data_IF_340722537837
#
_entry.id   IF_340722537837
#
_cell.length_a   1.000
_cell.length_b   1.000
_cell.length_c   1.000
_cell.angle_alpha   90.00
_cell.angle_beta   90.00
_cell.angle_gamma   90.00
#
_symmetry.space_group_name_H-M   'P 1'
#
loop_
_entity.id
_entity.type
_entity.pdbx_description
1 polymer ?
#
# COMPACT_ATOMS: atom_id res chain seq x y z
N UNK A 1 -14.20 23.87 47.29
CA UNK A 1 -15.40 25.02 47.12
C UNK A 1 -15.84 24.75 45.45
N UNK A 2 -17.20 24.45 45.42
CA UNK A 2 -17.64 24.54 43.63
C UNK A 2 -17.22 25.91 42.96
N UNK A 3 -17.11 25.41 41.75
CA UNK A 3 -16.77 27.05 40.91
C UNK A 3 -18.15 27.66 39.99
N UNK A 4 -19.41 27.26 41.22
CA UNK A 4 -20.52 28.03 40.39
C UNK A 4 -21.21 28.26 42.18
N UNK A 5 -20.65 28.86 43.02
CA UNK A 5 -21.24 29.43 44.06
C UNK A 5 -21.91 28.75 45.10
N UNK A 6 -21.21 27.57 46.05
CA UNK A 6 -21.74 26.63 46.72
C UNK A 6 -22.26 27.58 48.16
N UNK A 7 -22.91 26.78 48.41
CA UNK A 7 -23.27 27.36 50.12
C UNK A 7 -22.30 27.20 51.39
N UNK A 8 -21.84 27.60 51.80
CA UNK A 8 -21.25 27.11 53.22
C UNK A 8 -22.24 26.90 54.21
N UNK A 9 -22.75 25.62 54.68
CA UNK A 9 -23.08 25.61 55.79
C UNK A 9 -22.34 25.14 56.61
N UNK A 10 -22.70 25.62 58.11
CA UNK A 10 -22.01 24.67 59.30
C UNK A 10 -23.01 24.43 60.41
N UNK A 11 -23.16 23.32 60.83
CA UNK A 11 -24.09 22.96 61.55
C UNK A 11 -23.04 22.11 63.26
N UNK A 12 -23.40 22.93 64.62
CA UNK A 12 -23.00 22.42 65.55
C UNK A 12 -24.42 21.83 66.61
N UNK A 13 -23.95 20.52 66.90
CA UNK A 13 -24.87 20.54 68.02
C UNK A 13 -24.69 21.30 69.53
N UNK A 14 -24.02 21.94 69.44
CA UNK A 14 -23.18 22.66 70.83
C UNK A 14 -23.22 24.34 70.59
N UNK A 15 -21.97 24.92 70.67
CA UNK A 15 -21.58 26.39 70.55
C UNK A 15 -20.42 26.18 68.75
N UNK A 16 -20.19 27.19 68.19
CA UNK A 16 -19.41 27.23 67.69
C UNK A 16 -18.77 28.58 67.68
N UNK A 17 -17.76 28.07 67.89
CA UNK A 17 -16.32 29.56 68.72
C UNK A 17 -15.25 29.05 67.13
N UNK A 18 -15.47 30.69 66.87
CA UNK A 18 -14.35 30.88 65.94
C UNK A 18 -13.33 32.80 66.70
N UNK A 19 -12.31 32.33 66.53
CA UNK A 19 -10.90 32.96 67.24
C UNK A 19 -10.04 33.28 66.12
N UNK A 20 -10.71 34.68 65.75
CA UNK A 20 -9.52 35.37 65.19
C UNK A 20 -8.73 36.67 65.92
N UNK A 21 -7.63 36.25 65.53
CA UNK A 21 -6.32 37.48 65.71
C UNK A 21 -6.30 38.78 65.23
N UNK A 22 -6.64 38.33 63.64
CA UNK A 22 -6.88 39.81 63.34
C UNK A 22 -8.20 40.21 62.43
N UNK A 23 -8.34 40.26 61.25
CA UNK A 23 -9.67 40.88 60.77
C UNK A 23 -10.01 39.27 60.22
N UNK A 24 -11.40 39.34 60.54
CA UNK A 24 -12.26 38.00 60.17
C UNK A 24 -13.19 38.08 59.08
N UNK A 25 -13.29 38.01 57.26
CA UNK A 25 -14.04 38.46 56.52
C UNK A 25 -14.38 37.29 55.87
N UNK A 26 -15.83 37.51 56.17
CA UNK A 26 -17.19 36.19 55.44
C UNK A 26 -17.22 37.19 54.03
N UNK A 27 -17.11 36.74 53.07
CA UNK A 27 -18.17 37.19 51.44
C UNK A 27 -19.39 36.25 51.45
N UNK A 28 -20.17 36.60 51.24
CA UNK A 28 -21.32 36.01 50.26
C UNK A 28 -22.93 37.17 50.31
N UNK A 29 -23.69 36.26 49.41
CA UNK A 29 -24.57 37.81 48.63
C UNK A 29 -25.70 37.39 49.90
N UNK A 30 -25.75 36.76 50.81
CA UNK A 30 -26.59 36.30 51.86
C UNK A 30 -26.02 35.37 52.79
N UNK A 31 -26.03 35.85 54.01
CA UNK A 31 -25.29 35.49 55.43
C UNK A 31 -26.53 35.10 56.43
N UNK A 32 -27.06 33.91 56.80
CA UNK A 32 -28.25 33.76 57.63
C UNK A 32 -27.86 32.88 58.71
N UNK A 33 -27.63 33.75 60.20
CA UNK A 33 -27.18 33.40 61.76
C UNK A 33 -28.46 32.86 62.05
N UNK A 34 -28.53 31.22 62.35
CA UNK A 34 -29.69 31.17 62.63
C UNK A 34 -29.16 30.12 64.32
N UNK A 35 -29.88 30.51 65.30
CA UNK A 35 -29.93 29.93 66.62
C UNK A 35 -30.65 30.38 67.40
N UNK A 36 -31.13 28.85 68.39
CA UNK A 36 -32.45 28.39 68.60
C UNK A 36 -32.36 29.14 69.86
N UNK A 37 -31.03 30.18 70.73
CA UNK A 37 -31.68 30.99 71.91
C UNK A 37 -31.00 32.56 71.53
N UNK A 38 -29.54 32.42 70.75
CA UNK A 38 -28.88 33.93 70.69
C UNK A 38 -27.55 33.82 69.74
N UNK A 39 -27.23 34.35 68.75
CA UNK A 39 -26.36 34.59 67.99
C UNK A 39 -25.24 36.25 68.12
N UNK A 40 -24.48 36.48 69.16
CA UNK A 40 -23.78 37.02 69.54
C UNK A 40 -22.69 37.63 68.87
N UNK A 41 -22.28 38.82 68.40
CA UNK A 41 -20.90 39.23 67.66
C UNK A 41 -20.77 40.26 68.43
N UNK A 42 -19.54 39.99 68.76
CA UNK A 42 -18.57 40.80 69.62
C UNK A 42 -17.09 41.15 69.36
N UNK A 43 -17.35 42.56 68.57
CA UNK A 43 -16.05 43.34 68.42
C UNK A 43 -15.50 44.38 69.42
N UNK A 44 -14.27 43.66 69.96
CA UNK A 44 -13.46 44.11 71.20
C UNK A 44 -13.04 45.27 70.92
N UNK A 45 -12.22 45.91 69.70
CA UNK A 45 -11.26 46.70 70.09
C UNK A 45 -11.99 48.18 69.29
N UNK A 46 -12.75 47.72 67.94
CA UNK A 46 -13.24 48.67 67.19
C UNK A 46 -14.97 48.16 66.95
N UNK A 47 -15.60 47.39 67.20
CA UNK A 47 -17.01 47.20 67.16
C UNK A 47 -16.71 46.28 66.03
N UNK A 48 -18.60 45.98 65.69
CA UNK A 48 -18.93 45.62 64.50
C UNK A 48 -19.62 46.86 63.65
N UNK A 49 -18.89 46.28 62.12
CA UNK A 49 -19.04 47.30 61.55
C UNK A 49 -19.20 46.47 60.03
N UNK A 50 -20.46 46.89 59.32
CA UNK A 50 -21.16 46.61 58.44
C UNK A 50 -21.28 47.67 57.37
N UNK A 51 -20.32 46.66 56.31
CA UNK A 51 -20.06 47.55 54.99
C UNK A 51 -21.13 47.25 53.82
N UNK A 52 -20.84 47.99 52.79
CA UNK A 52 -22.10 47.58 51.51
C UNK A 52 -21.31 45.98 51.05
N UNK A 53 -22.00 45.41 50.86
CA UNK A 53 -21.61 43.70 50.50
C UNK A 53 -21.03 44.18 49.31
N UNK A 54 -18.94 43.74 49.36
CA UNK A 54 -18.47 43.65 48.55
C UNK A 54 -18.32 42.36 47.75
N UNK A 55 -18.16 42.59 45.91
CA UNK A 55 -18.26 41.04 45.86
C UNK A 55 -16.97 40.66 46.00
N UNK A 56 -16.95 39.36 46.34
CA UNK A 56 -15.93 38.58 46.34
C UNK A 56 -14.63 38.65 45.36
N UNK A 57 -13.51 38.30 45.87
CA UNK A 57 -12.18 38.86 45.32
C UNK A 57 -12.83 37.32 44.28
N UNK A 58 -12.34 37.60 42.48
CA UNK A 58 -12.43 36.40 41.88
C UNK A 58 -11.66 36.43 41.63
N UNK A 59 -10.92 35.10 42.30
CA UNK A 59 -9.65 34.27 42.11
C UNK A 59 -10.10 33.20 40.94
N UNK A 60 -9.20 33.99 39.97
CA UNK A 60 -8.58 33.98 38.79
C UNK A 60 -8.38 32.19 39.02
N UNK A 61 -9.25 30.91 39.20
CA UNK A 61 -8.58 29.74 38.94
C UNK A 61 -7.61 29.76 37.60
N UNK A 62 -6.56 29.78 37.70
CA UNK A 62 -5.41 29.08 36.34
C UNK A 62 -6.31 27.63 36.36
N UNK A 63 -6.79 27.54 35.25
CA UNK A 63 -7.03 25.99 34.63
C UNK A 63 -5.83 25.68 34.29
N UNK A 64 -5.68 24.46 34.59
CA UNK A 64 -4.88 23.46 34.12
C UNK A 64 -4.62 23.17 32.74
N UNK A 65 -3.49 23.40 32.45
CA UNK A 65 -2.61 22.59 31.20
C UNK A 65 -2.23 21.74 30.96
N UNK A 66 -2.72 20.89 29.56
CA UNK A 66 -1.95 19.61 29.56
C UNK A 66 -0.13 20.02 29.34
N UNK A 67 0.63 19.31 29.75
CA UNK A 67 1.90 19.18 30.05
C UNK A 67 2.71 18.28 29.13
N UNK A 68 2.59 17.23 29.37
CA UNK A 68 2.93 15.71 28.72
C UNK A 68 1.86 14.91 28.55
N UNK A 69 1.95 14.15 27.43
CA UNK A 69 1.36 13.49 26.80
C UNK A 69 2.05 11.97 26.53
N UNK A 70 1.53 10.58 27.01
CA UNK A 70 2.42 9.87 26.75
C UNK A 70 1.69 8.39 25.79
N UNK A 71 2.23 8.08 24.91
CA UNK A 71 1.35 6.40 24.56
C UNK A 71 2.05 5.09 25.09
N UNK A 72 0.18 4.57 25.21
CA UNK A 72 0.57 3.36 26.42
C UNK A 72 0.67 2.57 25.25
N UNK A 73 0.33 2.50 24.20
CA UNK A 73 0.06 1.26 23.24
C UNK A 73 1.22 0.85 23.00
N UNK A 74 1.89 -0.45 23.03
CA UNK A 74 3.39 -0.51 21.89
C UNK A 74 3.58 0.59 20.41
N UNK A 75 4.91 0.69 20.11
CA UNK A 75 5.10 0.97 18.71
C UNK A 75 5.39 -0.36 18.03
N UNK A 76 5.27 -0.16 17.12
CA UNK A 76 5.42 -1.36 15.95
C UNK A 76 6.91 -0.52 15.18
N UNK A 77 8.17 -1.90 14.72
CA UNK A 77 8.76 -1.84 14.11
C UNK A 77 8.66 -1.48 12.68
N UNK A 78 9.43 -1.14 11.92
CA UNK A 78 9.18 -0.78 10.24
C UNK A 78 10.17 -0.06 9.96
N UNK A 79 10.43 0.39 8.77
CA UNK A 79 11.19 0.51 7.63
C UNK A 79 11.59 2.29 8.20
N UNK A 80 12.91 2.86 8.34
CA UNK A 80 13.02 3.99 8.79
C UNK A 80 12.66 5.08 7.57
N UNK A 81 12.32 4.70 6.67
CA UNK A 81 12.75 5.59 5.34
C UNK A 81 13.51 6.47 4.57
N UNK A 82 14.52 6.18 5.00
CA UNK A 82 15.93 7.02 4.57
C UNK A 82 16.56 6.59 3.52
N UNK A 83 16.35 5.74 2.92
CA UNK A 83 17.14 4.70 2.14
C UNK A 83 18.21 3.76 2.92
N UNK A 84 18.05 3.91 4.01
CA UNK A 84 19.17 3.25 4.66
C UNK A 84 19.12 1.71 4.92
N UNK A 85 18.07 1.18 5.09
CA UNK A 85 17.67 0.06 5.60
C UNK A 85 17.43 -0.50 6.59
N UNK A 86 17.59 0.60 7.56
CA UNK A 86 17.34 0.52 9.18
C UNK A 86 15.75 1.16 9.37
N UNK A 87 15.51 0.42 10.44
CA UNK A 87 14.46 0.50 11.08
C UNK A 87 14.12 1.27 11.78
N UNK A 88 12.85 1.94 12.49
CA UNK A 88 12.62 2.91 13.71
C UNK A 88 10.90 2.39 13.73
N UNK A 89 10.54 2.66 15.44
CA UNK A 89 9.60 2.48 16.11
C UNK A 89 8.46 3.81 15.38
N UNK A 90 7.08 3.05 15.04
CA UNK A 90 6.27 3.56 14.68
C UNK A 90 4.19 3.07 14.60
N UNK A 91 3.38 3.88 14.74
CA UNK A 91 1.68 3.41 14.42
C UNK A 91 2.01 2.77 13.35
N UNK A 92 1.23 2.15 13.39
CA UNK A 92 0.61 1.26 11.70
C UNK A 92 -0.89 1.37 11.19
N UNK A 93 -0.92 2.07 9.74
CA UNK A 93 -2.45 2.20 9.19
C UNK A 93 -3.19 0.79 9.68
N UNK A 94 -4.87 1.78 10.08
CA UNK A 94 -5.37 0.47 10.77
C UNK A 94 -5.49 0.19 12.16
N UNK A 95 -4.41 0.16 12.77
CA UNK A 95 -4.18 0.16 14.05
C UNK A 95 -4.98 1.26 15.11
N UNK A 96 -5.47 0.34 16.38
CA UNK A 96 -5.77 1.61 17.15
C UNK A 96 -4.75 1.30 18.25
N UNK A 97 -4.28 2.93 18.64
CA UNK A 97 -3.56 3.37 19.65
C UNK A 97 -4.01 4.45 20.55
N UNK A 98 -3.77 3.92 22.27
CA UNK A 98 -4.23 4.74 23.48
C UNK A 98 -2.81 5.45 23.80
N UNK A 99 -3.61 6.59 23.98
CA UNK A 99 -2.99 7.91 24.31
C UNK A 99 -3.46 8.14 25.61
N UNK A 100 -2.63 8.42 26.46
CA UNK A 100 -3.09 9.45 28.12
C UNK A 100 -2.36 11.02 28.31
N UNK A 101 -3.07 11.27 28.79
CA UNK A 101 -2.01 12.51 29.59
C UNK A 101 -0.98 12.62 30.98
N UNK A 102 -0.08 12.48 30.76
CA UNK A 102 0.58 11.95 32.02
C UNK A 102 0.47 13.32 33.00
N UNK A 103 0.80 14.37 32.16
CA UNK A 103 1.03 15.70 33.63
C UNK A 103 0.88 16.90 33.02
N UNK A 104 -0.71 17.59 33.81
CA UNK A 104 -1.18 18.93 33.82
C UNK A 104 -0.04 19.53 34.18
N UNK A 105 -0.22 21.07 33.75
CA UNK A 105 0.80 21.96 34.43
C UNK A 105 0.01 23.00 35.23
N UNK A 106 0.60 23.49 36.33
CA UNK A 106 -0.67 23.95 37.37
C UNK A 106 -0.94 23.41 38.10
N UNK A 107 -2.21 22.79 37.91
CA UNK A 107 -3.08 22.18 38.47
C UNK A 107 -3.82 21.25 37.59
N UNK A 108 -4.14 19.90 38.37
CA UNK A 108 -5.16 19.04 37.60
C UNK A 108 -6.48 19.68 37.43
N UNK A 109 -7.17 19.84 35.83
CA UNK A 109 -8.28 20.42 35.72
C UNK A 109 -9.27 19.72 36.86
N UNK A 110 -10.77 20.07 37.11
CA UNK A 110 -11.36 20.29 38.09
C UNK A 110 -12.14 18.46 37.26
N UNK A 111 -12.39 19.14 36.01
CA UNK A 111 -12.80 17.43 35.56
C UNK A 111 -12.07 17.57 33.99
N UNK A 112 -11.32 16.32 33.85
CA UNK A 112 -11.18 15.72 33.05
C UNK A 112 -11.28 15.57 31.51
N UNK A 113 -12.56 16.03 31.25
CA UNK A 113 -13.35 16.34 30.51
C UNK A 113 -13.24 17.13 29.48
N UNK A 114 -12.73 18.37 30.33
CA UNK A 114 -12.00 18.99 29.58
C UNK A 114 -10.98 19.34 28.82
N UNK A 115 -10.22 17.83 28.74
CA UNK A 115 -9.04 17.87 27.94
C UNK A 115 -9.38 17.41 26.22
N UNK A 116 -9.72 17.88 25.47
CA UNK A 116 -9.41 18.14 24.13
C UNK A 116 -7.79 17.10 23.36
N UNK A 117 -8.79 16.45 22.24
CA UNK A 117 -7.32 15.84 21.43
C UNK A 117 -7.48 16.47 19.81
N UNK A 118 -6.64 16.05 19.13
CA UNK A 118 -6.64 16.79 17.58
C UNK A 118 -4.95 16.15 17.05
N UNK A 119 -5.07 15.24 16.06
CA UNK A 119 -4.17 14.66 15.59
C UNK A 119 -3.57 16.00 14.26
N UNK A 120 -2.51 16.65 14.68
CA UNK A 120 -2.11 17.35 13.01
C UNK A 120 -0.76 17.14 12.88
N UNK A 121 -0.75 16.98 11.12
CA UNK A 121 0.67 16.24 10.45
C UNK A 121 0.49 17.27 9.19
N UNK A 122 1.85 17.11 8.61
CA UNK A 122 1.95 17.57 7.13
C UNK A 122 1.54 16.83 5.89
N UNK A 123 0.73 17.06 5.14
CA UNK A 123 -0.14 16.63 4.05
C UNK A 123 0.77 16.95 3.10
N UNK A 124 1.61 15.84 2.39
CA UNK A 124 2.18 15.05 1.27
C UNK A 124 2.21 16.44 -0.01
N UNK A 125 3.51 16.97 -0.18
CA UNK A 125 3.47 17.81 -2.05
C UNK A 125 2.68 17.16 -2.79
N UNK A 126 2.36 15.49 -2.81
CA UNK A 126 1.39 15.20 -3.54
C UNK A 126 -0.18 15.38 -3.83
N UNK A 127 -0.82 15.63 -2.32
CA UNK A 127 -1.81 15.78 -1.67
C UNK A 127 -1.86 17.41 -1.69
N UNK A 128 -2.01 17.42 -0.49
CA UNK A 128 -2.57 18.83 -0.08
C UNK A 128 -1.52 19.80 -0.26
N UNK A 129 -0.02 19.68 0.41
CA UNK A 129 1.25 20.21 0.56
C UNK A 129 1.14 21.27 1.84
N UNK A 130 0.21 20.89 2.58
CA UNK A 130 -0.39 21.81 3.90
C UNK A 130 -0.35 21.32 5.33
N UNK A 131 -0.14 21.76 6.73
CA UNK A 131 -0.31 21.20 7.63
C UNK A 131 -2.31 21.19 7.99
N UNK A 132 -2.38 19.62 8.35
CA UNK A 132 -3.58 19.53 8.79
C UNK A 132 -3.85 19.16 9.86
N UNK A 133 -4.97 19.89 10.38
CA UNK A 133 -5.38 20.13 12.26
C UNK A 133 -6.51 18.87 11.84
N UNK A 134 -7.16 18.02 12.66
CA UNK A 134 -8.30 17.15 12.96
C UNK A 134 -8.50 17.01 14.15
N UNK A 135 -9.32 18.29 14.52
CA UNK A 135 -9.89 17.84 15.77
C UNK A 135 -10.97 16.61 16.00
N UNK A 136 -10.46 15.46 17.44
CA UNK A 136 -11.09 14.74 17.64
C UNK A 136 -12.67 14.50 18.46
N UNK A 137 -13.39 13.86 18.11
CA UNK A 137 -14.84 14.00 18.66
C UNK A 137 -14.81 13.30 20.25
N UNK A 138 -13.85 13.15 20.58
CA UNK A 138 -13.10 12.78 21.95
C UNK A 138 -12.76 13.27 23.34
N UNK A 139 -13.47 13.44 24.01
CA UNK A 139 -12.73 14.33 25.24
C UNK A 139 -12.23 13.33 26.31
N UNK A 140 -11.39 13.93 27.56
CA UNK A 140 -10.98 13.08 28.24
C UNK A 140 -9.49 12.98 28.94
N UNK A 141 -8.46 12.44 29.71
CA UNK A 141 -7.18 11.98 29.61
C UNK A 141 -6.70 11.00 29.06
N UNK A 142 -7.83 10.17 28.32
CA UNK A 142 -7.33 8.75 27.83
C UNK A 142 -8.31 9.05 26.16
N UNK A 143 -7.09 8.60 25.19
CA UNK A 143 -8.00 8.63 23.97
C UNK A 143 -7.17 7.14 23.64
N UNK A 144 -8.37 6.90 22.72
CA UNK A 144 -8.12 5.84 21.60
C UNK A 144 -8.65 6.23 20.24
N UNK A 145 -7.39 5.88 19.16
CA UNK A 145 -7.45 6.50 18.01
C UNK A 145 -6.63 5.60 17.20
N UNK A 146 -7.72 5.22 15.87
CA UNK A 146 -7.23 4.10 15.22
C UNK A 146 -6.95 4.81 14.05
N UNK A 147 -6.18 4.55 13.71
CA UNK A 147 -4.66 5.30 12.79
C UNK A 147 -5.24 5.21 11.41
N UNK A 148 -6.30 5.65 10.79
CA UNK A 148 -7.16 5.52 8.92
C UNK A 148 -6.84 6.15 8.52
N UNK A 149 -6.13 7.62 8.70
CA UNK A 149 -5.97 8.63 7.40
C UNK A 149 -4.48 8.05 7.18
N UNK A 150 -4.89 8.14 5.32
CA UNK A 150 -3.83 7.59 4.55
C UNK A 150 -2.96 8.55 4.69
N UNK A 151 -3.03 10.16 4.30
CA UNK A 151 -2.13 11.15 4.09
C UNK A 151 -1.30 11.12 5.16
N UNK A 152 -1.62 10.56 6.71
CA UNK A 152 -0.42 9.97 7.52
C UNK A 152 0.63 9.29 7.62
N UNK A 153 0.51 8.86 6.96
CA UNK A 153 1.53 7.42 5.69
C UNK A 153 2.56 7.45 5.60
N UNK A 154 3.50 6.84 6.05
CA UNK A 154 4.96 7.38 5.83
C UNK A 154 5.34 8.97 6.44
N UNK A 155 5.17 9.45 7.84
CA UNK A 155 5.12 10.72 8.04
C UNK A 155 5.40 10.81 9.71
N UNK A 156 5.44 11.36 10.21
CA UNK A 156 5.25 11.99 11.80
C UNK A 156 3.65 12.75 11.69
N UNK A 157 3.03 12.48 12.84
CA UNK A 157 1.69 12.63 13.08
C UNK A 157 2.25 13.02 14.56
N UNK A 158 1.66 14.53 14.95
CA UNK A 158 1.53 15.16 15.94
C UNK A 158 -0.16 14.70 16.83
N UNK A 159 0.44 14.47 17.63
CA UNK A 159 -0.83 13.82 18.70
C UNK A 159 -0.99 14.73 19.84
N UNK A 160 -2.30 15.59 19.92
CA UNK A 160 -2.11 16.87 20.80
C UNK A 160 -3.43 17.11 21.72
N UNK A 161 -3.44 16.82 22.89
CA UNK A 161 -4.08 17.23 23.61
C UNK A 161 -4.25 18.78 24.57
N UNK A 162 -5.07 19.27 24.70
CA UNK A 162 -5.38 20.59 25.06
C UNK A 162 -6.69 20.62 26.08
N UNK A 163 -6.42 21.84 26.67
CA UNK A 163 -7.53 22.64 27.07
C UNK A 163 -7.69 24.17 27.12
N UNK A 164 -7.49 24.50 26.64
CA UNK A 164 -7.38 25.99 25.99
C UNK A 164 -6.65 26.04 24.28
N UNK A 165 -5.66 25.82 24.41
CA UNK A 165 -4.87 26.22 23.20
C UNK A 165 -3.99 24.64 22.30
N UNK A 166 -4.02 24.16 21.75
CA UNK A 166 -3.17 22.89 21.22
C UNK A 166 -2.11 23.50 20.05
N UNK A 167 -1.93 24.39 20.38
CA UNK A 167 -0.33 24.70 19.95
C UNK A 167 0.34 25.24 21.11
N UNK A 168 0.02 25.31 22.47
CA UNK A 168 1.22 25.82 23.08
C UNK A 168 0.61 24.68 24.27
N UNK A 169 0.13 23.54 24.47
CA UNK A 169 -0.08 22.61 25.61
C UNK A 169 0.29 21.23 24.69
N UNK A 170 0.26 19.97 25.44
CA UNK A 170 0.66 18.77 25.44
C UNK A 170 0.86 18.11 23.96
N UNK A 171 1.84 18.07 23.39
CA UNK A 171 2.13 17.47 22.09
C UNK A 171 2.83 16.06 22.05
N UNK A 172 2.55 15.07 21.53
CA UNK A 172 3.56 13.86 21.07
C UNK A 172 3.71 13.73 19.44
N UNK A 173 5.02 13.69 19.58
CA UNK A 173 5.32 13.33 18.01
C UNK A 173 5.32 11.72 17.53
N UNK A 174 4.75 11.56 16.97
CA UNK A 174 5.41 10.09 16.89
C UNK A 174 5.29 9.51 14.90
N UNK A 175 5.90 8.45 14.54
CA UNK A 175 5.79 7.98 13.00
C UNK A 175 4.96 7.49 13.06
N UNK A 176 4.33 6.94 11.97
CA UNK A 176 3.16 6.04 11.17
C UNK A 176 3.99 5.83 9.97
N UNK A 177 3.91 4.72 10.13
CA UNK A 177 3.96 3.62 9.22
C UNK A 177 3.16 3.27 8.48
N UNK A 178 3.53 3.06 6.71
CA UNK A 178 2.58 2.64 5.42
C UNK A 178 2.13 1.14 6.07
N UNK A 179 0.67 0.28 5.71
CA UNK A 179 1.01 -0.54 5.76
C UNK A 179 1.82 -1.64 5.16
N UNK A 180 2.49 -1.69 4.45
CA UNK A 180 3.66 -2.35 3.78
C UNK A 180 4.80 -1.43 4.80
N UNK A 181 4.70 -2.32 6.30
CA UNK A 181 5.70 -1.23 6.80
C UNK A 181 7.16 -1.49 6.81
N UNK A 182 7.36 -2.67 6.12
CA UNK A 182 9.11 -3.05 5.82
C UNK A 182 9.76 -1.96 5.14
N UNK A 183 8.68 -1.62 3.89
CA UNK A 183 9.10 -1.06 2.53
C UNK A 183 9.27 0.31 2.67
N UNK A 184 11.03 0.55 2.30
CA UNK A 184 10.93 1.94 2.28
C UNK A 184 10.23 2.67 1.32
N UNK A 185 9.66 4.09 2.15
CA UNK A 185 8.62 4.96 1.48
C UNK A 185 9.83 5.44 0.07
N UNK A 186 10.61 5.73 0.60
CA UNK A 186 11.16 6.98 -0.69
C UNK A 186 11.85 5.59 -2.14
N UNK A 187 12.16 4.73 -1.54
CA UNK A 187 11.83 3.29 -2.90
C UNK A 187 11.07 3.09 -3.14
N UNK A 188 10.03 3.12 -2.84
CA UNK A 188 8.69 2.91 -3.00
C UNK A 188 8.32 3.96 -4.33
N UNK A 189 8.54 5.27 -3.65
CA UNK A 189 8.28 6.88 -4.22
C UNK A 189 9.11 6.53 -5.89
N UNK A 190 9.95 6.32 -5.80
CA UNK A 190 10.98 6.30 -6.78
C UNK A 190 10.81 5.17 -7.85
N UNK A 191 10.79 4.08 -7.54
CA UNK A 191 10.20 2.87 -8.23
C UNK A 191 8.69 3.19 -9.20
N UNK A 192 7.91 3.96 -7.86
CA UNK A 192 6.33 3.58 -9.19
C UNK A 192 6.72 5.51 -10.17
N UNK A 193 7.53 6.63 -9.78
CA UNK A 193 7.93 7.63 -10.49
C UNK A 193 8.53 7.06 -11.90
N UNK A 194 9.63 6.06 -11.72
CA UNK A 194 10.17 5.45 -12.49
C UNK A 194 9.23 4.91 -14.01
N UNK A 195 7.89 3.93 -12.98
CA UNK A 195 6.94 3.41 -14.75
C UNK A 195 6.01 4.12 -15.03
N UNK A 196 5.48 5.60 -14.26
CA UNK A 196 4.98 6.38 -14.42
C UNK A 196 5.39 7.51 -15.17
N UNK A 197 5.76 8.50 -14.38
CA UNK A 197 6.33 10.23 -14.96
C UNK A 197 7.64 9.93 -15.60
N UNK A 198 8.39 9.14 -15.37
CA UNK A 198 9.65 9.02 -16.00
C UNK A 198 9.72 7.98 -17.63
N UNK A 199 8.07 7.57 -17.50
CA UNK A 199 7.70 6.67 -18.79
C UNK A 199 8.56 5.23 -19.09
N UNK A 200 8.86 4.88 -17.96
CA UNK A 200 9.49 3.26 -17.89
C UNK A 200 8.51 2.38 -17.38
N UNK A 201 7.34 2.06 -17.85
CA UNK A 201 6.71 0.74 -17.39
C UNK A 201 7.49 -0.45 -17.69
N UNK A 202 8.46 -0.95 -18.69
CA UNK A 202 8.67 -1.52 -18.63
C UNK A 202 9.73 -2.32 -17.16
N UNK A 203 10.58 -1.38 -16.39
CA UNK A 203 10.83 -1.81 -15.80
C UNK A 203 9.82 -2.71 -14.48
N UNK A 204 8.79 -2.72 -14.94
CA UNK A 204 8.29 -3.60 -13.82
C UNK A 204 8.67 -4.98 -14.13
N UNK A 205 8.76 -5.71 -12.81
CA UNK A 205 9.66 -7.35 -12.83
C UNK A 205 9.52 -7.78 -11.82
N UNK A 206 9.20 -9.08 -12.32
CA UNK A 206 8.64 -10.50 -11.38
C UNK A 206 9.58 -10.96 -10.69
N UNK A 207 10.62 -10.61 -11.10
CA UNK A 207 11.84 -11.30 -10.55
C UNK A 207 11.90 -12.69 -10.77
N UNK A 208 12.46 -13.65 -9.91
CA UNK A 208 12.44 -15.28 -9.68
C UNK A 208 10.92 -15.54 -8.92
N UNK A 209 9.79 -15.00 -9.41
CA UNK A 209 8.71 -15.20 -9.50
C UNK A 209 8.07 -15.74 -10.34
N UNK A 210 6.42 -16.88 -9.99
CA UNK A 210 5.87 -17.11 -11.24
C UNK A 210 4.32 -16.21 -11.51
N UNK A 211 4.69 -14.84 -10.90
CA UNK A 211 4.01 -13.98 -11.37
C UNK A 211 4.27 -13.03 -13.01
N UNK A 212 4.52 -13.68 -13.64
CA UNK A 212 4.62 -13.08 -15.28
C UNK A 212 3.04 -12.66 -15.97
N UNK A 213 2.21 -13.23 -15.55
CA UNK A 213 0.83 -12.97 -15.50
C UNK A 213 0.66 -11.41 -14.97
N UNK A 214 0.53 -11.64 -13.50
CA UNK A 214 0.77 -10.04 -12.86
C UNK A 214 1.90 -9.19 -13.61
N UNK A 215 3.10 -9.69 -13.98
CA UNK A 215 3.80 -8.03 -14.46
C UNK A 215 3.03 -7.64 -16.15
N UNK A 216 2.64 -8.36 -16.99
CA UNK A 216 1.96 -7.96 -18.26
C UNK A 216 0.62 -7.21 -17.47
N UNK A 217 -0.14 -7.33 -17.06
CA UNK A 217 -0.90 -6.49 -16.11
C UNK A 217 -0.99 -4.89 -15.97
N UNK A 218 0.13 -5.43 -14.83
CA UNK A 218 0.92 -4.39 -14.37
C UNK A 218 1.30 -3.64 -15.19
N UNK A 219 2.45 -3.98 -16.31
CA UNK A 219 2.75 -3.09 -17.31
C UNK A 219 1.96 -2.45 -18.16
N UNK A 220 0.70 -3.17 -18.42
CA UNK A 220 -0.07 -2.51 -19.55
C UNK A 220 -0.92 -1.93 -18.33
N UNK A 221 -1.20 -1.75 -17.20
CA UNK A 221 -1.87 -0.78 -16.27
C UNK A 221 -0.97 0.74 -16.42
N UNK A 222 0.32 0.26 -16.01
CA UNK A 222 0.95 1.79 -16.03
C UNK A 222 1.51 2.02 -17.64
N UNK A 223 1.58 2.15 -18.29
CA UNK A 223 1.49 2.22 -19.52
C UNK A 223 0.29 2.54 -20.28
N UNK A 224 -0.52 2.54 -20.17
CA UNK A 224 -2.00 2.79 -20.44
C UNK A 224 -2.21 3.76 -19.91
N UNK A 225 -2.65 3.72 -18.64
CA UNK A 225 -3.25 5.06 -17.43
C UNK A 225 -2.01 4.81 -16.23
N UNK A 226 -0.94 5.78 -16.52
CA UNK A 226 0.18 5.51 -15.42
C UNK A 226 -0.21 6.82 -14.21
N UNK A 227 -1.38 7.41 -14.37
CA UNK A 227 -1.66 8.67 -13.34
C UNK A 227 -2.46 7.40 -12.07
N UNK A 228 -3.72 6.47 -13.00
CA UNK A 228 -4.49 5.92 -12.38
C UNK A 228 -3.39 4.23 -11.72
N UNK A 229 -2.48 4.08 -12.50
CA UNK A 229 -1.53 3.24 -11.80
C UNK A 229 -0.89 3.84 -11.00
N UNK A 230 -0.43 5.16 -10.64
CA UNK A 230 0.45 5.64 -9.55
C UNK A 230 -0.76 5.93 -8.30
N UNK A 231 -1.64 6.37 -8.88
CA UNK A 231 -2.81 6.54 -7.74
C UNK A 231 -3.01 5.12 -6.74
N UNK A 232 -3.55 4.05 -7.71
CA UNK A 232 -3.52 2.63 -7.21
C UNK A 232 -2.50 2.44 -6.50
N UNK A 233 -1.20 2.06 -7.18
CA UNK A 233 0.16 1.99 -6.15
C UNK A 233 0.15 2.62 -5.09
N UNK A 234 0.06 3.96 -4.55
CA UNK A 234 0.29 4.62 -3.51
C UNK A 234 -0.45 4.00 -2.38
N UNK A 235 -1.94 3.90 -2.74
CA UNK A 235 -2.76 3.96 -2.04
C UNK A 235 -2.71 2.21 -1.40
N UNK A 236 -2.51 1.38 -2.38
CA UNK A 236 -2.44 -0.07 -1.77
C UNK A 236 -1.42 -0.15 -0.93
N UNK A 237 -0.29 0.40 -1.19
CA UNK A 237 1.31 0.74 -0.23
C UNK A 237 0.63 1.25 1.10
N UNK A 238 0.44 2.44 0.85
CA UNK A 238 -0.20 2.87 2.25
C UNK A 238 -1.33 2.46 2.84
N UNK A 239 -2.10 2.07 2.65
CA UNK A 239 -3.43 1.30 3.27
C UNK A 239 -3.57 -0.30 3.45
N UNK A 240 -2.92 -1.05 2.31
CA UNK A 240 -2.75 -2.79 2.16
C UNK A 240 -4.37 -2.63 1.49
N UNK A 241 -4.98 -1.69 0.57
CA UNK A 241 -6.29 -1.59 0.20
C UNK A 241 -6.38 -0.75 -0.72
N UNK A 242 -6.46 -1.04 -2.17
CA UNK A 242 -6.93 -0.41 -3.55
C UNK A 242 -7.76 -0.69 -4.00
N UNK A 243 -8.69 0.33 -5.01
CA UNK A 243 -9.93 -0.21 -5.86
C UNK A 243 -9.46 0.89 -7.45
N UNK A 244 -9.59 -0.39 -8.20
CA UNK A 244 -9.29 0.85 -9.64
C UNK A 244 -10.72 0.12 -10.64
N UNK A 245 -11.42 0.74 -11.34
CA UNK A 245 -12.28 -0.07 -11.64
C UNK A 245 -13.67 -0.41 -10.75
N UNK A 246 -14.11 -1.76 -10.96
CA UNK A 246 -14.27 -2.62 -10.33
C UNK A 246 -13.99 -3.84 -9.22
N UNK A 247 -12.73 -3.66 -9.50
CA UNK A 247 -11.83 -4.80 -8.92
C UNK A 247 -11.30 -4.23 -7.66
N UNK A 248 -11.46 -4.79 -6.56
CA UNK A 248 -10.80 -4.60 -5.20
C UNK A 248 -9.59 -4.91 -4.84
N UNK A 249 -7.73 -4.72 -4.45
CA UNK A 249 -6.91 -5.60 -4.45
C UNK A 249 -6.51 -5.55 -2.41
N UNK A 250 -7.16 -6.39 -2.19
CA UNK A 250 -6.90 -6.33 -0.07
C UNK A 250 -6.08 -7.88 0.42
N UNK A 251 -4.57 -7.37 0.35
CA UNK A 251 -3.52 -8.71 0.31
C UNK A 251 -3.98 -9.18 2.30
N UNK A 252 -4.06 -10.53 2.46
CA UNK A 252 -3.56 -10.81 3.25
C UNK A 252 -2.70 -10.25 4.13
N UNK A 253 -2.39 -10.54 5.40
CA UNK A 253 -1.33 -9.76 6.56
C UNK A 253 0.32 -10.43 6.43
N UNK A 254 0.23 -11.43 5.56
CA UNK A 254 1.37 -12.62 5.17
C UNK A 254 1.99 -11.59 4.34
N UNK A 255 1.27 -10.88 2.74
CA UNK A 255 1.76 -10.39 2.08
C UNK A 255 1.74 -8.32 2.66
N UNK A 256 1.31 -7.91 3.28
CA UNK A 256 1.45 -6.91 3.45
C UNK A 256 2.22 -6.75 5.00
N UNK A 257 3.21 -7.27 6.19
CA UNK A 257 4.25 -7.62 6.84
C UNK A 257 4.95 -8.44 6.33
N UNK A 258 5.68 -8.36 4.96
CA UNK A 258 6.31 -9.14 4.48
C UNK A 258 7.83 -8.28 4.70
N UNK A 259 8.89 -8.95 5.07
CA UNK A 259 10.35 -8.52 5.40
C UNK A 259 11.24 -8.24 4.27
N UNK A 260 12.03 -7.56 4.30
CA UNK A 260 13.05 -7.72 3.15
C UNK A 260 14.36 -8.04 3.54
N UNK A 261 15.23 -8.51 2.98
CA UNK A 261 16.41 -8.91 2.88
C UNK A 261 17.42 -8.06 2.85
N UNK A 262 18.63 -7.72 3.18
CA UNK A 262 19.69 -7.22 3.35
C UNK A 262 20.29 -6.17 1.87
N UNK A 263 19.64 -6.69 0.65
CA UNK A 263 19.49 -5.83 -0.02
C UNK A 263 18.66 -5.34 -0.31
N UNK A 264 17.90 -4.99 0.23
CA UNK A 264 16.19 -4.12 0.59
C UNK A 264 15.13 -5.16 -0.12
N UNK A 265 15.51 -6.29 -0.96
CA UNK A 265 14.32 -6.78 -1.51
C UNK A 265 13.57 -7.71 -0.62
N UNK A 266 12.04 -7.64 -1.24
CA UNK A 266 11.24 -8.74 -0.34
C UNK A 266 12.23 -9.72 -0.12
N UNK A 267 11.73 -10.56 0.92
CA UNK A 267 11.70 -12.68 1.03
C UNK A 267 11.45 -13.02 -0.12
N UNK A 268 12.13 -13.83 -0.33
CA UNK A 268 12.15 -15.13 -0.88
C UNK A 268 10.91 -14.80 -2.40
N UNK A 269 11.53 -13.54 -2.80
CA UNK A 269 11.37 -13.32 -4.74
C UNK A 269 12.49 -13.13 -5.69
N UNK A 270 13.98 -13.33 -5.16
CA UNK A 270 14.60 -13.50 -6.23
C UNK A 270 15.10 -11.73 -6.70
N UNK A 271 14.81 -11.03 -5.74
CA UNK A 271 14.88 -9.38 -6.04
C UNK A 271 13.94 -8.62 -6.89
N UNK A 272 12.73 -8.88 -6.53
CA UNK A 272 11.40 -8.31 -7.03
C UNK A 272 11.28 -6.91 -6.26
N UNK A 273 11.59 -5.60 -7.51
CA UNK A 273 10.71 -4.45 -6.60
C UNK A 273 9.48 -4.19 -5.82
N UNK A 274 9.88 -3.00 -4.57
CA UNK A 274 9.17 -3.43 -3.50
C UNK A 274 7.54 -2.87 -4.15
N UNK A 275 7.65 -1.94 -5.17
CA UNK A 275 6.32 -1.21 -6.02
C UNK A 275 5.99 -2.68 -6.76
N UNK A 276 6.59 -3.38 -7.42
CA UNK A 276 6.20 -4.46 -7.72
C UNK A 276 5.04 -5.84 -7.46
N UNK A 277 6.04 -5.73 -5.94
CA UNK A 277 5.62 -6.68 -5.02
C UNK A 277 4.05 -6.16 -4.56
N UNK A 278 4.35 -5.12 -3.53
CA UNK A 278 2.84 -4.25 -3.38
C UNK A 278 1.66 -5.04 -4.61
N UNK A 279 2.06 -4.23 -6.12
CA UNK A 279 1.32 -4.37 -7.06
C UNK A 279 0.64 -5.58 -7.48
N UNK A 280 2.04 -6.85 -7.71
CA UNK A 280 2.04 -7.88 -8.34
C UNK A 280 1.14 -8.52 -7.28
N UNK A 281 1.88 -9.12 -6.26
CA UNK A 281 2.13 -10.20 -4.96
C UNK A 281 0.72 -9.24 -4.09
N UNK A 282 -0.18 -8.89 -4.28
CA UNK A 282 -0.99 -8.01 -3.26
C UNK A 282 -2.11 -8.74 -4.43
N UNK A 283 -1.92 -8.10 -5.44
CA UNK A 283 -3.35 -8.61 -6.60
C UNK A 283 -3.37 -10.19 -6.41
N UNK A 284 -1.96 -10.75 -7.08
CA UNK A 284 -1.77 -12.31 -6.95
C UNK A 284 -2.88 -13.05 -5.27
N UNK A 285 -2.86 -12.50 -4.33
CA UNK A 285 -2.66 -12.82 -2.87
C UNK A 285 -4.02 -12.85 -2.69
N UNK A 286 -4.84 -11.65 -3.29
CA UNK A 286 -6.36 -10.88 -3.02
C UNK A 286 -6.84 -12.07 -4.49
N UNK A 287 -6.51 -12.94 -5.27
CA UNK A 287 -6.94 -13.72 -6.16
C UNK A 287 -7.11 -14.73 -5.96
N UNK A 288 -6.04 -15.44 -4.99
CA UNK A 288 -5.85 -16.42 -4.42
C UNK A 288 -4.88 -16.51 -2.98
N UNK A 289 -5.54 -16.74 -2.03
CA UNK A 289 -4.98 -16.40 -0.40
C UNK A 289 -4.13 -17.51 0.06
N UNK A 290 -4.00 -18.58 -0.67
CA UNK A 290 -2.99 -19.50 -0.24
C UNK A 290 -1.55 -19.08 -1.39
N UNK A 291 -1.75 -18.30 -1.97
CA UNK A 291 -0.06 -17.35 -2.14
C UNK A 291 0.25 -16.54 -1.14
N UNK A 292 1.54 -16.69 -0.45
CA UNK A 292 1.84 -16.18 0.53
C UNK A 292 2.99 -14.95 0.29
N UNK A 293 2.96 -14.67 -0.97
CA UNK A 293 3.79 -13.62 -1.68
C UNK A 293 5.60 -14.16 -1.39
N UNK A 294 5.97 -15.01 -1.90
CA UNK A 294 6.84 -15.50 -2.23
C UNK A 294 7.49 -16.36 -3.37
N UNK A 295 8.34 -17.49 -3.43
CA UNK A 295 8.52 -18.11 -4.77
C UNK A 295 7.37 -19.56 -4.75
N UNK A 296 6.98 -19.77 -4.18
CA UNK A 296 5.49 -20.76 -3.80
C UNK A 296 4.78 -20.53 -5.87
N UNK A 297 5.18 -21.30 -5.85
CA UNK A 297 5.58 -21.88 -7.63
C UNK A 297 3.77 -21.83 -8.57
N UNK A 298 3.77 -23.18 -7.35
CA UNK A 298 2.27 -23.21 -8.39
C UNK A 298 0.31 -22.20 -7.42
N UNK A 299 0.84 -21.51 -7.05
CA UNK A 299 0.16 -20.24 -5.87
C UNK A 299 0.22 -19.05 -6.76
N UNK A 300 1.26 -19.09 -7.25
CA UNK A 300 1.60 -17.75 -8.22
C UNK A 300 1.01 -17.68 -9.04
N UNK A 301 1.13 -19.09 -9.96
CA UNK A 301 0.78 -19.50 -11.36
C UNK A 301 -0.34 -18.32 -12.06
N UNK A 302 -0.41 -17.42 -12.78
CA UNK A 302 -1.51 -17.56 -13.16
C UNK A 302 -2.06 -18.09 -14.51
N UNK A 303 -3.59 -17.99 -13.97
CA UNK A 303 -4.36 -18.90 -14.91
C UNK A 303 -5.60 -17.81 -15.76
N UNK A 304 -5.52 -18.30 -17.66
CA UNK A 304 -6.01 -17.38 -18.41
C UNK A 304 -7.24 -16.78 -17.75
N UNK A 305 -8.00 -17.11 -17.18
CA UNK A 305 -9.40 -17.22 -16.81
C UNK A 305 -9.11 -15.97 -15.49
N UNK A 306 -8.08 -15.80 -14.52
CA UNK A 306 -7.82 -14.90 -13.63
C UNK A 306 -7.19 -13.68 -14.40
N UNK A 307 -6.46 -13.63 -15.26
CA UNK A 307 -5.79 -13.16 -16.42
C UNK A 307 -7.27 -12.03 -17.14
N UNK A 308 -8.11 -12.77 -17.59
CA UNK A 308 -9.40 -12.14 -18.28
C UNK A 308 -10.44 -11.55 -17.41
N UNK A 309 -10.21 -12.12 -16.02
CA UNK A 309 -10.84 -11.60 -14.56
C UNK A 309 -10.04 -10.09 -14.13
N UNK A 310 -9.07 -9.78 -14.62
CA UNK A 310 -8.16 -8.46 -14.23
C UNK A 310 -7.84 -7.60 -15.52
N UNK A 311 -8.21 -8.26 -16.51
CA UNK A 311 -8.33 -7.36 -17.72
C UNK A 311 -9.81 -6.78 -18.15
N UNK A 312 -11.12 -7.67 -17.34
CA UNK A 312 -12.12 -6.98 -17.37
C UNK A 312 -11.94 -5.85 -16.10
N UNK A 313 -12.01 -6.44 -14.58
CA UNK A 313 -12.51 -5.58 -13.55
C UNK A 313 -11.29 -4.62 -13.21
N UNK A 314 -10.43 -5.14 -13.36
CA UNK A 314 -9.18 -4.08 -12.82
C UNK A 314 -8.77 -2.94 -13.77
N UNK A 315 -8.11 -3.57 -15.09
CA UNK A 315 -7.92 -2.42 -16.40
C UNK A 315 -9.31 -2.03 -17.08
N UNK A 316 -10.27 -2.69 -17.38
CA UNK A 316 -11.62 -1.98 -17.64
C UNK A 316 -11.71 -2.18 -19.25
N UNK A 317 -10.97 -2.92 -19.69
CA UNK A 317 -11.21 -3.35 -20.73
C UNK A 317 -12.30 -4.33 -21.43
N UNK A 318 -13.09 -3.77 -22.41
CA UNK A 318 -14.69 -3.84 -22.80
C UNK A 318 -14.77 -5.22 -23.39
N UNK A 319 -13.45 -5.36 -24.81
CA UNK A 319 -13.09 -6.69 -25.10
C UNK A 319 -12.41 -7.27 -24.51
N UNK A 320 -12.53 -8.37 -23.89
CA UNK A 320 -10.97 -9.72 -23.30
C UNK A 320 -11.74 -10.66 -24.14
N UNK A 321 -10.85 -11.45 -24.37
CA UNK A 321 -10.67 -12.99 -25.07
C UNK A 321 -9.42 -13.52 -24.90
N UNK A 322 -9.59 -14.73 -23.97
CA UNK A 322 -8.48 -15.88 -24.69
C UNK A 322 -8.86 -16.79 -25.35
N UNK A 323 -7.45 -17.19 -25.97
CA UNK A 323 -7.61 -18.70 -27.01
C UNK A 323 -7.50 -19.33 -26.26
N UNK A 324 -7.74 -20.17 -25.50
CA UNK A 324 -7.69 -21.00 -24.52
C UNK A 324 -6.26 -21.97 -25.00
N UNK A 325 -5.22 -21.77 -24.06
CA UNK A 325 -4.04 -22.12 -24.00
C UNK A 325 -4.33 -23.33 -23.83
N UNK A 326 -4.79 -24.27 -23.27
CA UNK A 326 -5.28 -25.11 -22.34
C UNK A 326 -5.25 -26.78 -23.86
N UNK A 327 -6.12 -26.04 -24.90
CA UNK A 327 -6.30 -26.58 -25.93
C UNK A 327 -4.98 -26.87 -26.94
N UNK A 328 -4.09 -25.72 -26.93
CA UNK A 328 -2.42 -26.39 -27.15
C UNK A 328 -2.19 -27.52 -26.36
N UNK A 329 -2.21 -27.83 -25.32
CA UNK A 329 -2.13 -28.93 -24.57
C UNK A 329 -2.69 -30.05 -25.10
N UNK A 330 -3.83 -30.35 -25.40
CA UNK A 330 -4.38 -30.83 -26.19
C UNK A 330 -3.88 -31.24 -27.68
N UNK A 331 -2.99 -30.26 -28.55
CA UNK A 331 -2.55 -30.46 -29.39
C UNK A 331 -0.73 -31.24 -28.82
N UNK A 332 -1.96 -32.61 -28.88
CA UNK A 332 -0.15 -33.74 -28.96
C UNK A 332 0.25 -33.28 -30.20
N UNK A 333 0.98 -32.61 -30.07
CA UNK A 333 1.85 -32.82 -31.52
C UNK A 333 1.97 -33.91 -31.97
N UNK A 334 1.06 -34.96 -33.30
CA UNK A 334 0.86 -35.38 -34.45
C UNK A 334 1.86 -35.37 -34.93
N UNK A 335 2.91 -36.48 -34.41
CA UNK A 335 4.08 -36.63 -35.41
C UNK A 335 3.93 -36.96 -36.55
N UNK A 336 2.53 -36.82 -37.34
CA UNK A 336 2.29 -36.55 -38.52
C UNK A 336 2.06 -35.24 -38.92
N UNK A 337 1.85 -34.42 -38.68
CA UNK A 337 1.50 -32.97 -38.78
C UNK A 337 3.01 -32.48 -39.45
N UNK A 338 4.47 -33.16 -38.81
CA UNK A 338 5.63 -32.92 -39.13
C UNK A 338 6.00 -32.99 -40.91
N UNK A 339 5.25 -34.33 -41.03
CA UNK A 339 5.74 -34.71 -42.87
C UNK A 339 5.06 -34.28 -43.88
N UNK A 340 4.07 -32.92 -43.62
CA UNK A 340 3.74 -31.96 -45.12
C UNK A 340 4.14 -30.75 -44.48
N UNK A 341 5.64 -30.25 -45.04
CA UNK A 341 6.11 -29.00 -44.77
C UNK A 341 5.37 -27.48 -45.19
N UNK A 342 4.43 -27.95 -46.53
CA UNK A 342 4.03 -26.52 -47.12
C UNK A 342 2.72 -26.74 -45.96
N UNK A 343 2.12 -27.79 -45.36
CA UNK A 343 0.47 -27.55 -44.61
C UNK A 343 1.16 -26.49 -43.56
N UNK A 344 2.35 -26.75 -42.99
CA UNK A 344 3.10 -26.65 -41.57
C UNK A 344 3.10 -25.17 -41.66
N UNK A 345 3.95 -24.47 -42.34
CA UNK A 345 4.45 -23.10 -42.91
C UNK A 345 2.92 -22.35 -42.90
N UNK A 346 1.67 -22.86 -44.24
CA UNK A 346 0.60 -22.04 -43.85
C UNK A 346 0.17 -22.18 -42.90
N UNK A 347 -0.23 -23.18 -41.49
CA UNK A 347 -0.38 -23.00 -40.60
C UNK A 347 -0.28 -21.59 -39.45
N UNK A 348 1.40 -21.48 -39.40
CA UNK A 348 2.16 -20.85 -38.79
C UNK A 348 2.01 -19.30 -38.97
N UNK A 349 1.47 -19.43 -40.41
CA UNK A 349 1.52 -18.17 -41.18
C UNK A 349 0.30 -17.25 -40.23
N UNK A 350 -0.92 -18.34 -40.73
CA UNK A 350 -2.12 -17.78 -40.74
C UNK A 350 -2.01 -17.42 -38.87
N UNK A 351 -1.72 -18.31 -38.35
CA UNK A 351 -1.23 -17.54 -36.14
C UNK A 351 -0.98 -16.13 -36.64
N UNK A 352 0.04 -16.03 -37.42
CA UNK A 352 0.88 -14.50 -37.12
C UNK A 352 0.27 -13.51 -38.01
N UNK A 353 -0.51 -13.80 -39.09
CA UNK A 353 -1.94 -12.98 -39.45
C UNK A 353 -2.86 -12.44 -38.80
N UNK A 354 -3.15 -13.70 -37.98
CA UNK A 354 -4.21 -13.70 -36.84
C UNK A 354 -3.95 -12.90 -36.10
N UNK A 355 -2.95 -12.69 -35.19
CA UNK A 355 -1.79 -11.47 -34.20
C UNK A 355 -2.01 -10.52 -34.80
N UNK A 356 -1.41 -10.62 -35.91
CA UNK A 356 -0.99 -8.81 -36.31
C UNK A 356 -2.21 -8.39 -37.20
N UNK A 357 -3.60 -8.79 -37.15
CA UNK A 357 -4.67 -8.23 -37.71
C UNK A 357 -5.04 -7.94 -36.14
N UNK A 358 -5.27 -8.39 -35.07
CA UNK A 358 -5.64 -8.25 -33.88
C UNK A 358 -4.64 -6.68 -33.22
N UNK A 359 -3.73 -6.49 -33.45
CA UNK A 359 -2.88 -5.44 -33.09
C UNK A 359 -3.07 -4.64 -34.05
N UNK A 360 -3.48 -4.56 -35.59
CA UNK A 360 -3.63 -3.46 -36.12
C UNK A 360 -5.27 -3.04 -35.63
N UNK A 361 -6.04 -4.13 -35.66
CA UNK A 361 -7.13 -3.50 -34.71
C UNK A 361 -7.18 -2.60 -33.44
N UNK A 362 -5.93 -2.81 -32.93
CA UNK A 362 -5.63 -1.88 -31.86
C UNK A 362 -5.90 -2.81 -30.38
N UNK A 363 -6.52 -4.09 -30.82
CA UNK A 363 -6.01 -5.03 -29.33
C UNK A 363 -4.52 -4.81 -28.76
N UNK A 364 -4.74 -5.13 -27.85
CA UNK A 364 -3.47 -5.38 -26.94
C UNK A 364 -3.80 -7.04 -26.94
N UNK A 365 -2.35 -7.22 -26.86
CA UNK A 365 -1.85 -9.22 -26.66
C UNK A 365 -1.03 -9.43 -25.60
N UNK A 366 -1.28 -10.46 -24.90
CA UNK A 366 -0.60 -11.11 -23.85
C UNK A 366 -0.84 -12.63 -24.21
N UNK A 367 0.44 -12.99 -24.51
CA UNK A 367 0.75 -14.55 -25.29
C UNK A 367 1.30 -15.23 -24.55
N UNK A 368 0.91 -16.45 -24.30
CA UNK A 368 1.79 -17.64 -23.28
C UNK A 368 2.33 -18.04 -24.20
N UNK A 369 3.91 -18.10 -23.71
CA UNK A 369 4.89 -19.06 -24.53
C UNK A 369 5.58 -19.82 -23.51
N UNK A 370 6.35 -20.50 -24.15
CA UNK A 370 7.87 -21.28 -23.30
C UNK A 370 8.36 -19.78 -22.92
N UNK A 371 9.41 -20.26 -21.76
CA UNK A 371 10.49 -18.95 -21.31
C UNK A 371 11.13 -19.28 -22.59
N UNK A 372 11.60 -20.51 -23.54
CA UNK A 372 12.84 -20.87 -23.93
C UNK A 372 12.96 -20.20 -25.15
N UNK A 373 11.76 -19.31 -25.60
CA UNK A 373 11.52 -18.46 -26.64
C UNK A 373 12.15 -17.17 -26.58
N UNK A 374 12.48 -16.81 -25.55
CA UNK A 374 13.12 -15.47 -25.19
C UNK A 374 14.15 -15.29 -24.05
N UNK A 375 14.66 -16.47 -23.52
CA UNK A 375 15.71 -16.78 -22.62
C UNK A 375 17.26 -15.76 -23.15
N UNK A 376 18.04 -15.08 -22.95
CA UNK A 376 18.97 -14.55 -22.93
C UNK A 376 19.89 -15.73 -22.46
N UNK A 377 19.85 -17.19 -22.20
CA UNK A 377 20.44 -18.02 -21.95
C UNK A 377 21.36 -18.85 -23.09
N UNK A 378 22.97 -18.59 -22.99
CA UNK A 378 24.05 -18.95 -24.03
C UNK A 378 23.50 -20.05 -24.56
N UNK A 379 23.31 -21.15 -23.40
CA UNK A 379 23.15 -22.43 -23.88
C UNK A 379 22.14 -22.75 -24.88
N UNK A 380 20.92 -21.79 -24.82
CA UNK A 380 19.98 -22.01 -25.69
C UNK A 380 20.45 -22.33 -27.08
N UNK A 381 20.69 -22.99 -28.00
CA UNK A 381 20.81 -23.28 -29.40
C UNK A 381 19.60 -23.55 -29.96
N UNK A 382 19.35 -22.31 -30.90
CA UNK A 382 18.74 -22.73 -32.13
C UNK A 382 19.54 -23.70 -32.61
N UNK A 383 18.71 -24.79 -33.09
CA UNK A 383 19.22 -26.30 -33.66
C UNK A 383 20.15 -25.49 -34.57
N UNK A 384 21.62 -25.56 -35.21
CA UNK A 384 21.92 -25.03 -36.02
C UNK A 384 21.35 -26.03 -37.40
N UNK A 385 21.03 -27.52 -37.06
CA UNK A 385 20.28 -27.97 -38.04
C UNK A 385 18.51 -27.93 -37.88
N UNK A 386 17.58 -27.23 -37.47
CA UNK A 386 16.22 -26.77 -37.18
C UNK A 386 15.51 -28.67 -37.98
N UNK A 387 16.14 -29.07 -38.87
CA UNK A 387 15.68 -30.62 -39.48
C UNK A 387 16.52 -31.80 -38.77
N UNK A 388 17.27 -31.41 -37.84
CA UNK A 388 17.46 -32.60 -36.88
C UNK A 388 16.68 -32.95 -35.58
N UNK A 389 16.15 -34.15 -36.52
CA UNK A 389 15.39 -34.76 -34.96
C UNK A 389 16.33 -34.81 -33.63
N UNK A 390 17.28 -35.37 -33.43
CA UNK A 390 18.31 -35.30 -32.20
C UNK A 390 18.20 -34.12 -31.85
N UNK A 391 18.38 -32.86 -32.25
CA UNK A 391 18.86 -31.57 -31.94
C UNK A 391 17.21 -30.81 -31.28
N UNK A 392 16.45 -31.00 -32.65
CA UNK A 392 14.92 -31.18 -32.09
C UNK A 392 14.68 -31.59 -30.78
N UNK A 393 14.99 -32.88 -30.49
CA UNK A 393 14.52 -33.41 -29.06
C UNK A 393 15.08 -32.94 -28.10
N UNK A 394 16.66 -32.35 -28.16
CA UNK A 394 17.08 -31.44 -26.87
C UNK A 394 16.43 -30.24 -26.78
N UNK A 395 15.80 -29.50 -27.73
CA UNK A 395 15.24 -28.61 -27.54
C UNK A 395 13.88 -29.15 -26.45
N UNK A 396 13.35 -30.39 -27.07
CA UNK A 396 12.06 -30.62 -26.76
C UNK A 396 12.24 -30.81 -25.54
N UNK A 397 13.44 -31.03 -24.54
CA UNK A 397 12.99 -31.43 -22.88
C UNK A 397 12.23 -30.57 -22.58
N UNK A 398 12.15 -29.21 -22.68
CA UNK A 398 11.15 -28.23 -22.49
C UNK A 398 9.40 -28.64 -22.22
N UNK A 399 9.00 -29.46 -24.06
CA UNK A 399 7.96 -29.86 -24.11
C UNK A 399 7.30 -31.00 -22.58
N UNK A 400 8.25 -31.61 -21.91
CA UNK A 400 7.59 -32.36 -20.72
C UNK A 400 7.35 -31.44 -19.34
N UNK A 401 8.35 -30.28 -19.41
CA UNK A 401 8.36 -29.55 -18.38
C UNK A 401 8.15 -27.90 -18.96
N UNK A 402 6.76 -27.78 -19.20
CA UNK A 402 6.51 -26.55 -20.03
C UNK A 402 6.75 -25.33 -19.07
N UNK A 403 7.76 -24.69 -19.41
CA UNK A 403 8.46 -23.20 -18.45
C UNK A 403 7.25 -22.39 -19.36
N UNK A 404 6.07 -22.20 -18.73
CA UNK A 404 4.51 -21.06 -19.50
C UNK A 404 5.45 -19.86 -18.99
N UNK A 405 5.60 -18.93 -20.07
CA UNK A 405 5.75 -17.80 -19.42
C UNK A 405 4.72 -16.50 -20.35
N UNK A 406 4.10 -15.72 -19.64
CA UNK A 406 3.75 -14.43 -20.09
C UNK A 406 3.99 -13.54 -20.04
N UNK A 407 3.79 -12.78 -21.41
CA UNK A 407 4.70 -11.99 -21.85
C UNK A 407 3.81 -10.81 -22.83
N UNK A 408 3.97 -9.41 -22.80
CA UNK A 408 2.33 -8.98 -23.81
C UNK A 408 3.41 -8.19 -25.21
N UNK A 409 3.34 -8.44 -25.92
CA UNK A 409 3.49 -8.29 -27.65
C UNK A 409 3.37 -7.06 -27.76
N UNK A 410 4.98 -6.47 -28.22
CA UNK A 410 4.83 -4.83 -28.50
C UNK A 410 4.69 -4.49 -30.17
N UNK A 411 4.92 -5.64 -30.98
CA UNK A 411 5.06 -4.91 -32.03
C UNK A 411 4.45 -6.29 -33.38
N UNK A 412 4.09 -5.83 -34.14
CA UNK A 412 3.82 -7.06 -35.31
C UNK A 412 4.86 -7.87 -35.49
N UNK A 413 4.42 -9.44 -35.56
CA UNK A 413 5.16 -10.36 -35.75
C UNK A 413 5.52 -10.44 -37.67
N UNK A 414 7.15 -9.71 -37.73
CA UNK A 414 7.75 -9.64 -39.09
C UNK A 414 8.09 -11.06 -39.70
N UNK A 415 7.37 -11.58 -40.52
CA UNK A 415 8.50 -12.84 -41.15
C UNK A 415 9.52 -12.24 -42.51
N UNK A 416 10.78 -12.65 -42.18
CA UNK A 416 11.90 -12.48 -42.69
C UNK A 416 12.02 -13.24 -44.01
N UNK A 417 12.58 -12.48 -44.99
CA UNK A 417 13.04 -13.05 -46.28
C UNK A 417 13.61 -14.58 -45.79
N UNK A 418 13.25 -15.66 -46.45
CA UNK A 418 13.29 -16.89 -46.88
C UNK A 418 15.24 -17.50 -46.33
N UNK A 419 15.99 -17.34 -46.01
CA UNK A 419 17.31 -17.77 -45.76
C UNK A 419 17.18 -19.64 -46.45
N UNK A 420 18.66 -19.90 -46.62
CA UNK A 420 18.62 -21.13 -46.94
C UNK A 420 19.37 -21.52 -46.07
N UNK A 421 18.95 -22.74 -45.24
CA UNK A 421 19.65 -23.44 -44.10
C UNK A 421 21.50 -24.07 -44.53
N UNK A 422 21.86 -24.70 -43.92
CA UNK A 422 23.17 -25.36 -44.36
C UNK A 422 23.15 -26.49 -44.56
N UNK A 423 21.95 -27.11 -45.57
CA UNK A 423 21.70 -28.47 -46.66
C UNK A 423 20.90 -27.52 -47.80
N UNK A 424 20.74 -25.97 -47.78
CA UNK A 424 20.22 -26.03 -49.31
C UNK A 424 18.56 -25.75 -48.63
N UNK A 425 18.24 -25.64 -47.90
CA UNK A 425 16.50 -25.74 -47.72
C UNK A 425 16.41 -24.70 -46.94
N UNK A 426 15.27 -24.08 -47.52
CA UNK A 426 14.08 -22.72 -47.30
C UNK A 426 13.90 -22.79 -45.84
N UNK A 427 14.28 -21.83 -44.82
CA UNK A 427 13.87 -21.58 -43.31
C UNK A 427 13.77 -20.40 -43.09
N UNK A 428 12.37 -20.45 -42.93
CA UNK A 428 11.58 -18.83 -42.44
C UNK A 428 11.65 -18.77 -40.99
N UNK A 429 12.18 -17.17 -40.43
CA UNK A 429 12.14 -16.73 -39.63
C UNK A 429 11.39 -15.83 -39.15
N UNK A 430 10.92 -15.22 -38.14
CA UNK A 430 10.29 -14.01 -37.30
C UNK A 430 11.02 -13.26 -36.64
N UNK A 431 10.44 -12.19 -36.43
CA UNK A 431 10.97 -11.33 -35.43
C UNK A 431 9.93 -10.04 -34.78
N UNK A 432 10.11 -9.95 -34.04
CA UNK A 432 8.94 -9.39 -32.88
C UNK A 432 9.51 -8.52 -31.70
N UNK A 433 8.65 -7.75 -31.07
CA UNK A 433 9.13 -7.23 -30.09
C UNK A 433 8.41 -7.38 -28.44
N UNK A 434 8.40 -7.78 -27.27
CA UNK A 434 7.90 -7.98 -26.74
C UNK A 434 8.38 -7.20 -25.14
N UNK A 435 7.49 -7.10 -24.00
CA UNK A 435 7.76 -7.11 -22.82
C UNK A 435 7.87 -8.30 -21.90
N UNK A 436 8.69 -8.36 -21.13
CA UNK A 436 9.35 -9.38 -20.16
C UNK A 436 10.00 -8.82 -19.24
N UNK A 437 10.55 -9.11 -17.67
CA UNK A 437 11.44 -9.26 -16.74
C UNK A 437 11.86 -8.24 -17.34
N UNK A 438 11.30 -6.99 -17.00
CA UNK A 438 12.09 -5.40 -16.32
C UNK A 438 12.94 -5.07 -16.90
N UNK A 439 12.82 -5.30 -18.49
CA UNK A 439 13.87 -4.76 -19.03
C UNK A 439 13.32 -3.96 -20.40
N UNK A 440 13.97 -3.23 -21.32
CA UNK A 440 13.39 -2.43 -22.57
C UNK A 440 12.95 -3.32 -23.08
N UNK A 441 11.34 -2.97 -24.05
CA UNK A 441 10.78 -4.11 -24.73
C UNK A 441 12.03 -4.37 -25.93
N UNK A 442 11.85 -5.31 -26.24
CA UNK A 442 12.70 -6.46 -27.32
C UNK A 442 14.46 -6.38 -26.99
N UNK A 443 14.35 -6.55 -25.79
CA UNK A 443 15.94 -6.61 -25.35
C UNK A 443 16.12 -8.05 -25.10
N UNK A 444 15.27 -9.18 -25.13
CA UNK A 444 15.21 -10.25 -24.89
C UNK A 444 15.10 -11.61 -26.10
N UNK A 445 14.43 -10.78 -27.05
CA UNK A 445 14.06 -11.57 -28.43
C UNK A 445 15.81 -11.45 -29.48
N UNK A 446 15.90 -13.15 -29.29
CA UNK A 446 17.39 -13.14 -30.56
C UNK A 446 17.07 -13.01 -31.49
N UNK A 447 17.79 -12.72 -32.52
CA UNK A 447 17.56 -12.02 -33.79
C UNK A 447 16.69 -12.95 -34.92
N UNK A 448 16.53 -14.34 -34.75
CA UNK A 448 15.70 -14.89 -36.03
C UNK A 448 15.60 -16.14 -35.09
N UNK A 449 13.93 -15.95 -34.29
CA UNK A 449 13.24 -17.42 -34.66
C UNK A 449 12.42 -18.03 -35.53
N UNK A 450 12.87 -19.23 -35.90
CA UNK A 450 11.85 -19.87 -36.65
C UNK A 450 10.96 -20.52 -36.54
N UNK A 451 9.67 -20.44 -37.56
CA UNK A 451 8.25 -20.71 -37.35
C UNK A 451 7.96 -22.29 -37.04
N UNK A 452 9.06 -22.48 -36.75
CA UNK A 452 9.07 -24.37 -36.24
C UNK A 452 9.10 -23.77 -34.64
N UNK A 453 9.92 -22.92 -34.51
CA UNK A 453 10.05 -22.71 -32.92
C UNK A 453 8.99 -21.93 -32.51
N UNK A 454 8.54 -20.62 -33.13
CA UNK A 454 7.33 -20.00 -32.30
C UNK A 454 6.24 -21.08 -32.23
N UNK A 455 5.85 -21.82 -33.14
CA UNK A 455 4.66 -22.59 -33.13
C UNK A 455 4.77 -23.54 -31.95
N UNK A 456 5.75 -24.67 -31.70
CA UNK A 456 6.08 -25.41 -30.61
C UNK A 456 5.86 -24.95 -29.12
N UNK A 457 6.67 -23.49 -29.33
CA UNK A 457 6.49 -22.77 -28.02
C UNK A 457 5.43 -21.03 -27.43
N UNK A 458 4.63 -21.63 -29.09
CA UNK A 458 3.07 -20.38 -28.63
C UNK A 458 2.00 -21.20 -27.94
N UNK A 459 1.61 -21.25 -26.82
CA UNK A 459 0.34 -21.48 -26.27
C UNK A 459 -1.02 -21.23 -26.14
N UNK A 460 -0.93 -19.90 -26.29
CA UNK A 460 -2.17 -19.19 -26.86
C UNK A 460 -2.05 -17.44 -26.55
N UNK A 461 -3.22 -16.91 -26.50
CA UNK A 461 -3.22 -15.23 -26.38
C UNK A 461 -4.54 -15.17 -25.29
N UNK A 462 -4.26 -13.97 -24.86
CA UNK A 462 -5.52 -13.14 -24.52
C UNK A 462 -5.37 -11.91 -25.18
N UNK A 463 -6.70 -11.23 -25.60
CA UNK A 463 -6.75 -10.45 -26.14
C UNK A 463 -7.57 -9.37 -25.99
N UNK A 464 -6.97 -8.07 -25.89
CA UNK A 464 -8.23 -6.96 -25.10
C UNK A 464 -7.86 -5.85 -25.85
N UNK A 465 -9.45 -5.03 -25.95
CA UNK A 465 -9.87 -3.75 -26.07
C UNK A 465 -10.17 -2.79 -25.32
#
# INVERSE_FOLDING_TARGET
>A
MGDKGGNYVEIAGGAINEDCKEDYTMFAQNMNFNALRSANFIGNNKGLSYCKPKDAPVVEKKQGKVKEIELVTTLDLGSKNDKSGGTQLGMIFGKEYTFQVKQYENETPFSKQLTKWQLRYHSPKYSKNKWIDIPLKVTGNIVKITMNEEDMCGRFVYIQAYIDDPKSEGELKVWKHNRFRWFDRMIVEEEIDERTSQGMPWKINQAGTSLCGMACIFYLFAKEKPNEYKKFAYELFRTGIATFNSYTVNPSKEVTEKKINIKGFPLNTGGMPLIDYVTMAGTRNTGNPRYKGGDEQFQAINTPWFMDDLCTHLLGYKEVSSINSYDVAKKTKNIFDYISTSSYHKKVQNLIDSLNEKLNKGYRLILNIDSDLISPDEDYHIPNNIFDKSEWEKTRKSTFEPEYHWVVLESPIQSMIPNLDENGKTCYTINFKVFTWGMPVGTYLKASITYEHFYYNFYGDIYVK
#
